data_IF_793549151768
#
_entry.id   IF_793549151768
#
_cell.length_a   1.000
_cell.length_b   1.000
_cell.length_c   1.000
_cell.angle_alpha   90.00
_cell.angle_beta   90.00
_cell.angle_gamma   90.00
#
_symmetry.space_group_name_H-M   'P 1'
#
loop_
_entity.id
_entity.type
_entity.pdbx_description
1 polymer ?
#
# COMPACT_ATOMS: atom_id res chain seq x y z
N UNK A 1 -1.47 -10.65 6.14
CA UNK A 1 -0.19 -9.60 5.70
C UNK A 1 -0.62 -9.54 4.06
N UNK A 2 -0.62 -8.56 3.63
CA UNK A 2 -0.65 -8.90 1.72
C UNK A 2 0.61 -8.48 1.63
N UNK A 3 0.86 -9.20 0.51
CA UNK A 3 1.99 -8.77 -0.01
C UNK A 3 1.37 -8.83 -1.64
N UNK A 4 2.39 -7.67 -2.98
CA UNK A 4 2.58 -7.04 -3.95
C UNK A 4 3.94 -6.80 -4.52
N UNK A 5 3.79 -7.17 -5.52
CA UNK A 5 5.02 -6.67 -6.43
C UNK A 5 4.65 -5.86 -7.47
N UNK A 6 5.50 -4.61 -7.45
CA UNK A 6 5.40 -4.04 -8.76
C UNK A 6 6.97 -3.63 -9.53
N UNK A 7 6.55 -3.98 -11.02
CA UNK A 7 7.79 -4.03 -11.95
C UNK A 7 7.96 -2.72 -12.88
N UNK A 8 8.67 -1.62 -12.62
CA UNK A 8 8.54 -0.31 -13.94
C UNK A 8 9.19 -1.26 -15.34
N UNK A 9 7.64 -0.91 -15.87
CA UNK A 9 8.16 -1.14 -17.70
C UNK A 9 8.52 0.29 -18.11
N UNK A 10 9.14 0.09 -19.19
CA UNK A 10 9.12 1.10 -20.40
C UNK A 10 7.70 0.53 -21.26
N UNK A 11 6.75 1.06 -21.35
CA UNK A 11 6.20 1.23 -22.85
C UNK A 11 6.58 1.70 -24.24
N UNK A 12 6.84 0.50 -24.93
CA UNK A 12 7.69 0.65 -26.65
C UNK A 12 6.60 1.45 -27.31
N UNK A 13 5.07 0.81 -26.92
CA UNK A 13 3.81 1.13 -27.91
C UNK A 13 3.34 1.70 -26.78
N UNK A 14 2.55 2.62 -27.20
CA UNK A 14 1.27 3.07 -26.70
C UNK A 14 0.00 2.49 -27.50
N UNK A 15 -0.54 1.95 -27.61
CA UNK A 15 -1.65 1.21 -27.99
C UNK A 15 -2.91 2.29 -27.52
N UNK A 16 -3.71 2.96 -28.23
CA UNK A 16 -5.10 2.85 -27.94
C UNK A 16 -5.81 2.72 -26.18
N UNK A 17 -5.52 3.83 -25.18
CA UNK A 17 -6.19 3.09 -24.65
C UNK A 17 -7.76 2.86 -24.71
N UNK A 18 -8.26 1.28 -24.39
CA UNK A 18 -9.29 1.02 -24.78
C UNK A 18 -9.33 -0.31 -23.45
N UNK A 19 -11.01 0.29 -23.28
CA UNK A 19 -11.74 -0.66 -22.16
C UNK A 19 -11.99 -2.09 -22.46
N UNK A 20 -12.13 -3.03 -21.34
CA UNK A 20 -12.35 -4.31 -22.16
C UNK A 20 -13.14 -5.27 -21.23
N UNK A 21 -13.41 -6.36 -21.01
CA UNK A 21 -14.46 -7.15 -20.13
C UNK A 21 -13.97 -6.85 -18.74
N UNK A 22 -12.53 -6.78 -18.39
CA UNK A 22 -12.40 -6.46 -17.00
C UNK A 22 -12.16 -5.37 -17.07
N UNK A 23 -11.38 -4.51 -17.25
CA UNK A 23 -11.18 -2.90 -17.12
C UNK A 23 -11.96 -2.19 -17.98
N UNK A 24 -13.15 -1.15 -17.27
CA UNK A 24 -14.16 -0.09 -17.21
C UNK A 24 -13.10 1.35 -17.45
N UNK A 25 -12.31 1.83 -17.14
CA UNK A 25 -11.72 2.38 -17.73
C UNK A 25 -9.72 3.08 -18.05
N UNK A 26 -8.77 3.15 -18.36
CA UNK A 26 -7.83 3.50 -18.56
C UNK A 26 -7.15 4.80 -19.17
N UNK A 27 -6.16 5.13 -18.29
CA UNK A 27 -5.64 6.55 -18.69
C UNK A 27 -4.33 6.39 -18.01
N UNK A 28 -3.65 7.29 -18.18
CA UNK A 28 -2.48 7.56 -18.27
C UNK A 28 -2.33 9.01 -17.11
N UNK A 29 -1.64 8.96 -16.04
CA UNK A 29 -1.73 9.75 -15.07
C UNK A 29 -0.70 9.64 -14.58
N UNK A 30 -0.09 11.34 -14.36
CA UNK A 30 1.27 11.70 -13.23
C UNK A 30 1.24 11.10 -11.81
N UNK A 31 2.43 10.67 -11.39
CA UNK A 31 2.41 10.00 -9.81
C UNK A 31 1.50 11.09 -8.90
N UNK A 32 1.29 12.31 -8.79
CA UNK A 32 0.78 13.48 -8.14
C UNK A 32 -0.84 12.77 -8.25
N UNK A 33 -1.81 12.29 -9.28
CA UNK A 33 -2.63 12.02 -9.67
C UNK A 33 -2.44 10.41 -9.09
N UNK A 34 -1.53 9.63 -9.27
CA UNK A 34 -1.81 8.32 -8.59
C UNK A 34 -2.05 8.60 -7.41
N UNK A 35 -1.20 9.63 -6.56
CA UNK A 35 -1.33 9.40 -5.03
C UNK A 35 -2.90 10.01 -4.65
N UNK A 36 -3.56 11.04 -5.13
CA UNK A 36 -4.78 11.22 -5.03
C UNK A 36 -5.43 10.69 -5.73
N UNK A 37 -5.79 9.66 -6.65
CA UNK A 37 -6.78 8.30 -6.85
C UNK A 37 -6.74 7.37 -6.10
N UNK A 38 -5.22 7.21 -5.68
CA UNK A 38 -5.61 5.87 -5.17
C UNK A 38 -5.47 5.76 -3.50
N UNK A 39 -5.21 4.40 -3.28
CA UNK A 39 -5.52 4.17 -1.43
C UNK A 39 -3.53 3.81 -1.25
N UNK A 40 -3.42 4.39 -0.35
CA UNK A 40 -1.63 4.79 0.30
C UNK A 40 -1.20 3.37 -0.28
N UNK A 41 -1.57 2.17 0.19
CA UNK A 41 -0.85 1.34 -0.62
C UNK A 41 -0.50 1.25 -1.60
N UNK A 42 -1.27 1.18 -2.77
CA UNK A 42 -1.16 1.49 -4.13
C UNK A 42 -0.33 2.25 -4.74
N UNK A 43 -0.50 3.78 -4.04
CA UNK A 43 0.30 4.83 -4.07
C UNK A 43 1.36 4.75 -4.09
N UNK A 44 2.23 4.21 -2.91
CA UNK A 44 3.44 4.24 -2.45
C UNK A 44 4.11 2.99 -3.54
N UNK A 45 3.42 2.15 -4.20
CA UNK A 45 4.28 1.00 -4.62
C UNK A 45 4.36 1.57 -6.41
N UNK A 46 3.61 2.61 -6.81
CA UNK A 46 3.73 3.03 -8.16
C UNK A 46 4.93 3.80 -7.55
N UNK A 47 4.77 5.01 -6.80
CA UNK A 47 5.67 6.21 -6.69
C UNK A 47 7.19 5.43 -5.93
N UNK A 48 7.13 5.00 -5.47
CA UNK A 48 8.75 4.16 -5.43
C UNK A 48 8.93 3.33 -6.30
N UNK A 49 8.71 2.86 -7.50
CA UNK A 49 9.01 2.27 -8.86
C UNK A 49 9.54 3.51 -9.72
N UNK A 50 8.99 4.50 -9.45
CA UNK A 50 8.86 6.13 -10.28
C UNK A 50 10.24 6.58 -9.90
N UNK A 51 10.51 6.67 -9.03
CA UNK A 51 11.72 7.03 -7.58
C UNK A 51 13.27 6.46 -8.07
N UNK A 52 13.31 5.73 -9.43
CA UNK A 52 14.28 5.21 -9.71
C UNK A 52 15.72 4.76 -8.80
N UNK A 53 15.02 4.01 -7.48
CA UNK A 53 16.04 3.15 -6.62
C UNK A 53 16.55 2.28 -7.10
N UNK A 54 18.23 2.01 -7.41
CA UNK A 54 18.32 0.74 -7.91
C UNK A 54 18.29 -0.44 -7.20
N UNK A 55 17.50 -0.46 -6.03
CA UNK A 55 17.43 -1.30 -5.08
C UNK A 55 15.73 -1.05 -5.11
N UNK A 56 14.93 -2.84 -4.68
CA UNK A 56 13.59 -2.80 -4.86
C UNK A 56 13.33 -1.82 -3.43
N UNK A 57 12.31 -1.55 -3.29
CA UNK A 57 11.07 -0.78 -2.00
C UNK A 57 10.30 -2.08 -1.18
N UNK A 58 10.98 -2.28 0.17
CA UNK A 58 10.03 -3.08 0.85
C UNK A 58 9.38 -1.63 1.71
N UNK A 59 8.00 -1.96 1.56
CA UNK A 59 7.00 -1.45 2.44
C UNK A 59 5.99 -2.41 3.40
N UNK A 60 5.48 -2.29 4.26
CA UNK A 60 4.82 -3.31 4.97
C UNK A 60 3.08 -2.59 5.01
N UNK A 61 2.34 -3.35 4.67
CA UNK A 61 0.62 -2.81 4.20
C UNK A 61 0.19 -3.64 4.56
N UNK A 62 -1.53 -3.33 5.07
CA UNK A 62 -2.63 -3.97 4.75
C UNK A 62 -3.23 -4.30 3.73
N UNK A 63 -3.09 -3.46 2.20
CA UNK A 63 -3.36 -3.13 0.99
C UNK A 63 -4.06 -2.01 0.45
N UNK A 64 -4.62 -1.19 2.14
CA UNK A 64 -4.77 -0.11 1.89
C UNK A 64 -4.50 1.05 2.54
N UNK A 65 -3.43 0.75 3.57
CA UNK A 65 -2.41 1.59 4.43
C UNK A 65 -1.62 1.14 4.57
N UNK A 66 -0.47 2.03 4.42
CA UNK A 66 0.91 1.70 5.17
C UNK A 66 1.38 1.36 6.46
N UNK A 67 1.66 0.50 7.04
CA UNK A 67 1.85 -0.16 8.53
C UNK A 67 3.82 0.41 8.94
N UNK A 68 3.83 1.23 9.68
CA UNK A 68 5.13 1.59 10.11
C UNK A 68 5.09 2.99 9.83
N UNK A 69 6.67 3.82 10.05
CA UNK A 69 6.45 5.00 10.72
C UNK A 69 6.29 6.36 9.50
N UNK A 70 5.68 5.64 8.24
CA UNK A 70 4.67 7.03 7.46
C UNK A 70 2.81 6.99 7.92
N UNK A 71 2.73 6.55 8.99
CA UNK A 71 1.65 6.11 9.68
C UNK A 71 1.56 7.75 10.59
N UNK A 72 0.51 8.71 9.55
CA UNK A 72 0.30 9.58 10.73
C UNK A 72 0.34 9.17 12.45
N UNK A 73 1.00 9.72 13.31
CA UNK A 73 0.53 9.13 14.98
C UNK A 73 -0.82 8.61 14.93
N UNK A 74 -1.50 7.55 15.77
CA UNK A 74 -2.28 7.55 15.81
C UNK A 74 -3.07 8.69 17.08
N UNK A 75 -3.92 8.78 16.87
CA UNK A 75 -4.27 10.07 17.66
C UNK A 75 -4.48 10.12 19.26
N UNK A 76 -2.97 10.45 20.34
CA UNK A 76 -3.21 10.03 21.30
C UNK A 76 -4.39 9.75 22.34
N UNK A 77 -3.92 8.73 22.59
CA UNK A 77 -5.28 7.74 23.42
C UNK A 77 -6.00 8.75 24.17
N UNK A 78 -7.11 9.43 23.62
CA UNK A 78 -8.05 10.02 24.67
C UNK A 78 -7.75 10.29 26.55
N UNK A 79 -7.67 10.75 26.90
CA UNK A 79 -7.36 10.77 28.38
C UNK A 79 -8.53 10.84 29.00
N UNK A 80 -8.66 8.97 29.68
CA UNK A 80 -9.42 8.30 30.32
C UNK A 80 -9.62 6.98 30.14
N UNK A 81 -8.82 6.92 28.69
CA UNK A 81 -9.05 4.94 28.20
C UNK A 81 -8.55 4.43 28.89
N UNK A 82 -8.89 3.18 28.88
CA UNK A 82 -7.34 2.10 29.75
C UNK A 82 -7.11 1.13 28.78
N UNK A 83 -6.10 0.74 29.80
CA UNK A 83 -5.22 0.45 28.38
C UNK A 83 -5.78 -1.35 28.12
N UNK A 84 -5.75 -1.85 27.16
CA UNK A 84 -6.39 -2.88 26.77
C UNK A 84 -5.56 -3.95 27.48
N UNK A 85 -6.47 -4.94 27.63
CA UNK A 85 -6.06 -6.29 28.59
C UNK A 85 -5.03 -6.86 28.13
N UNK A 86 -4.02 -7.34 28.48
CA UNK A 86 -3.03 -8.62 28.23
C UNK A 86 -3.44 -9.22 27.16
N UNK A 87 -2.37 -9.69 26.41
CA UNK A 87 -3.45 -10.81 25.42
C UNK A 87 -3.41 -11.97 26.09
N UNK A 88 -4.05 -12.82 25.71
CA UNK A 88 -4.86 -14.37 26.27
C UNK A 88 -3.26 -15.01 26.43
N UNK A 89 -2.74 -16.19 27.49
CA UNK A 89 -1.67 -16.89 27.72
C UNK A 89 -1.63 -17.67 26.35
N UNK A 90 -0.81 -18.19 25.42
CA UNK A 90 -0.48 -19.07 24.35
C UNK A 90 -1.28 -19.75 24.85
N UNK A 91 -2.03 -20.81 24.25
CA UNK A 91 -2.23 -21.34 24.29
C UNK A 91 -1.72 -23.21 24.53
N UNK A 92 -1.77 -24.04 25.56
CA UNK A 92 -0.54 -24.58 25.65
C UNK A 92 -0.76 -25.67 24.62
N UNK A 93 0.95 -26.43 24.68
CA UNK A 93 0.91 -27.29 23.35
C UNK A 93 0.12 -28.17 23.78
N UNK A 94 -0.83 -29.09 23.34
CA UNK A 94 -1.16 -30.05 23.28
C UNK A 94 -0.04 -30.91 23.08
N UNK A 95 0.72 -32.05 23.83
CA UNK A 95 1.25 -32.68 24.17
C UNK A 95 0.97 -34.06 23.50
#
# INVERSE_FOLDING_TARGET
MWSALVFLCRAEQAEALAETDEATAVEWLTAAEVEGRSVPAFAVRVTDALAGHEEPVLRHHDGIHLLGADAPPPAGRPPGDPPPPPPPPPAGRAD
#
